data_IF_465029724360
#
_entry.id   IF_465029724360
#
_cell.length_a   1.000
_cell.length_b   1.000
_cell.length_c   1.000
_cell.angle_alpha   90.00
_cell.angle_beta   90.00
_cell.angle_gamma   90.00
#
_symmetry.space_group_name_H-M   'P 1'
#
loop_
_entity.id
_entity.type
_entity.pdbx_description
1 polymer ?
#
# COMPACT_ATOMS: atom_id res chain seq x y z
N UNK A 1 -48.30 22.46 43.66
CA UNK A 1 -47.61 21.26 43.32
C UNK A 1 -47.09 21.65 41.58
N UNK A 2 -45.76 21.74 41.65
CA UNK A 2 -44.75 21.67 40.28
C UNK A 2 -44.75 20.54 39.36
N UNK A 3 -45.25 20.72 38.20
CA UNK A 3 -45.21 19.36 36.95
C UNK A 3 -43.99 20.52 36.63
N UNK A 4 -42.44 19.43 36.54
CA UNK A 4 -41.44 19.68 35.21
C UNK A 4 -41.95 18.34 34.69
N UNK A 5 -41.89 19.15 33.78
CA UNK A 5 -41.95 18.29 32.10
C UNK A 5 -40.59 18.25 31.71
N UNK A 6 -40.34 16.67 31.96
CA UNK A 6 -38.81 15.88 31.64
C UNK A 6 -38.98 15.97 30.08
N UNK A 7 -37.89 16.86 29.33
CA UNK A 7 -37.78 16.86 27.68
C UNK A 7 -36.50 16.40 27.72
N UNK A 8 -37.41 14.85 26.88
CA UNK A 8 -36.10 14.06 26.64
C UNK A 8 -35.77 14.70 24.91
N UNK A 9 -34.49 14.95 24.96
CA UNK A 9 -34.01 15.33 23.86
C UNK A 9 -33.35 14.16 22.87
N UNK A 10 -33.95 13.57 22.59
CA UNK A 10 -33.39 12.68 21.27
C UNK A 10 -32.35 13.37 20.55
N UNK A 11 -30.93 13.44 20.89
CA UNK A 11 -29.89 13.33 19.87
C UNK A 11 -30.17 12.26 18.95
N UNK A 12 -30.91 12.45 17.69
CA UNK A 12 -30.33 11.84 16.39
C UNK A 12 -28.93 12.08 15.75
N UNK A 13 -28.12 11.62 16.39
CA UNK A 13 -26.53 11.50 15.44
C UNK A 13 -27.25 11.11 14.15
N UNK A 14 -27.36 12.18 13.10
CA UNK A 14 -27.44 12.04 11.81
C UNK A 14 -25.98 11.07 10.95
N UNK A 15 -25.83 10.07 11.00
CA UNK A 15 -24.91 8.97 10.06
C UNK A 15 -25.24 9.68 8.87
N UNK A 16 -24.14 10.63 8.44
CA UNK A 16 -23.64 10.99 7.38
C UNK A 16 -23.90 10.01 6.06
N UNK A 17 -24.35 10.76 5.18
CA UNK A 17 -25.25 9.43 4.27
C UNK A 17 -23.98 9.27 3.34
N UNK A 18 -23.54 8.24 3.34
CA UNK A 18 -22.21 7.65 2.86
C UNK A 18 -22.60 6.90 1.22
N UNK A 19 -21.62 7.83 0.27
CA UNK A 19 -22.35 6.95 -1.09
C UNK A 19 -20.94 5.86 -0.66
N UNK A 20 -21.88 4.42 -0.87
CA UNK A 20 -21.23 3.38 -0.67
C UNK A 20 -21.19 2.80 -1.47
N UNK A 21 -19.73 2.13 -2.41
CA UNK A 21 -20.14 2.00 -3.72
C UNK A 21 -19.20 0.84 -4.24
N UNK A 22 -18.96 0.20 -5.06
CA UNK A 22 -18.47 -0.91 -5.59
C UNK A 22 -17.83 -0.17 -7.24
N UNK A 23 -16.61 -0.95 -7.25
CA UNK A 23 -15.90 -1.29 -8.79
C UNK A 23 -15.46 -2.16 -9.07
N UNK A 24 -16.07 -2.72 -10.10
CA UNK A 24 -15.54 -4.18 -10.62
C UNK A 24 -15.71 -3.93 -12.11
N UNK A 25 -14.85 -4.99 -12.34
CA UNK A 25 -14.34 -5.23 -14.02
C UNK A 25 -15.59 -5.48 -14.55
N UNK A 26 -15.82 -4.42 -15.47
CA UNK A 26 -16.81 -5.17 -16.31
C UNK A 26 -17.42 -6.53 -17.42
N UNK A 27 -16.15 -7.02 -17.63
CA UNK A 27 -16.03 -7.97 -18.12
C UNK A 27 -16.28 -9.32 -17.14
N UNK A 28 -15.45 -9.30 -16.28
CA UNK A 28 -14.87 -10.61 -15.31
C UNK A 28 -15.99 -10.61 -13.83
N UNK A 29 -16.65 -9.01 -13.46
CA UNK A 29 -17.37 -8.61 -12.68
C UNK A 29 -16.55 -8.97 -11.60
N UNK A 30 -15.29 -9.45 -11.10
CA UNK A 30 -14.62 -9.30 -10.22
C UNK A 30 -14.13 -7.36 -9.72
N UNK A 31 -13.59 -7.42 -7.90
CA UNK A 31 -13.47 -6.23 -7.71
C UNK A 31 -12.15 -5.52 -8.24
N UNK A 32 -12.21 -4.97 -8.37
CA UNK A 32 -11.01 -4.28 -8.66
C UNK A 32 -10.45 -2.99 -7.52
N UNK A 33 -9.34 -3.70 -6.84
CA UNK A 33 -8.35 -2.89 -5.97
C UNK A 33 -7.47 -1.82 -6.34
N UNK A 34 -7.53 -1.00 -5.53
CA UNK A 34 -6.70 0.32 -5.66
C UNK A 34 -6.90 1.48 -6.94
N UNK A 35 -8.04 1.48 -7.08
CA UNK A 35 -8.75 2.33 -8.01
C UNK A 35 -8.79 3.25 -7.42
N UNK A 36 -7.61 4.75 -8.23
CA UNK A 36 -7.73 5.76 -7.58
C UNK A 36 -9.28 6.82 -8.11
N UNK A 37 -9.90 7.02 -7.40
CA UNK A 37 -10.82 8.25 -7.15
C UNK A 37 -10.75 9.45 -6.60
N UNK A 38 -10.48 10.77 -7.29
CA UNK A 38 -10.71 12.08 -7.86
C UNK A 38 -11.82 12.85 -7.18
N UNK A 39 -11.72 13.71 -6.22
CA UNK A 39 -12.77 14.39 -6.27
C UNK A 39 -12.57 15.79 -5.64
N UNK A 40 -12.99 16.93 -5.73
CA UNK A 40 -12.80 17.96 -5.12
C UNK A 40 -11.22 18.29 -4.70
N UNK A 41 -9.93 18.10 -5.58
CA UNK A 41 -8.86 18.19 -4.97
C UNK A 41 -8.86 17.11 -3.95
N UNK A 42 -9.31 16.32 -3.26
CA UNK A 42 -9.35 14.81 -2.71
C UNK A 42 -9.30 13.63 -3.43
N UNK A 43 -8.56 12.44 -3.13
CA UNK A 43 -8.63 11.00 -3.43
C UNK A 43 -8.63 10.06 -2.05
N UNK A 44 -8.88 9.22 -2.78
CA UNK A 44 -9.08 8.14 -1.97
C UNK A 44 -8.84 7.05 -2.66
N UNK A 45 -8.65 5.89 -2.24
CA UNK A 45 -8.29 4.52 -3.24
C UNK A 45 -9.56 3.37 -2.77
N UNK A 46 -10.45 2.47 -3.69
CA UNK A 46 -11.00 1.35 -3.36
C UNK A 46 -10.08 0.21 -2.93
N UNK A 47 -10.49 -0.46 -1.90
CA UNK A 47 -10.02 -1.82 -1.00
C UNK A 47 -9.88 -3.10 -1.97
N UNK A 48 -9.98 -4.14 -1.09
CA UNK A 48 -9.61 -5.63 -2.22
C UNK A 48 -11.32 -5.64 -2.42
N UNK A 49 -12.36 -5.17 -2.00
CA UNK A 49 -13.47 -5.84 -2.67
C UNK A 49 -14.13 -4.58 -3.53
N UNK A 50 -12.88 -3.77 -3.86
CA UNK A 50 -13.58 -2.20 -5.11
C UNK A 50 -14.23 -1.41 -4.02
N UNK A 51 -14.41 -1.54 -2.87
CA UNK A 51 -15.25 -1.02 -2.33
C UNK A 51 -14.55 0.66 -1.93
N UNK A 52 -15.14 1.60 -2.02
CA UNK A 52 -15.23 2.85 -1.85
C UNK A 52 -16.11 3.78 -0.94
N UNK A 53 -16.18 5.24 -0.51
CA UNK A 53 -16.88 5.33 0.00
C UNK A 53 -16.45 7.18 0.33
N UNK A 54 -17.47 7.84 -0.21
CA UNK A 54 -17.63 9.47 -0.61
C UNK A 54 -18.01 9.93 0.16
N UNK A 55 -17.83 11.40 1.27
CA UNK A 55 -18.96 11.74 2.35
C UNK A 55 -19.44 13.07 1.34
N UNK A 56 -21.00 12.76 1.88
CA UNK A 56 -21.84 13.26 1.24
C UNK A 56 -22.10 14.75 1.25
N UNK A 57 -21.97 15.26 2.24
CA UNK A 57 -21.12 17.00 2.61
C UNK A 57 -20.49 17.95 1.20
N UNK A 58 -19.56 17.59 0.54
CA UNK A 58 -19.08 18.27 -0.49
C UNK A 58 -19.73 18.51 -1.70
N UNK A 59 -20.05 19.20 -2.32
CA UNK A 59 -20.56 19.97 -2.89
C UNK A 59 -19.78 19.39 -4.30
N UNK A 60 -19.61 18.16 -4.43
CA UNK A 60 -19.04 17.11 -5.36
C UNK A 60 -19.65 17.13 -6.91
N UNK A 61 -19.11 17.79 -7.90
CA UNK A 61 -19.51 17.64 -9.21
C UNK A 61 -18.79 16.82 -9.96
N UNK A 62 -18.06 15.76 -10.19
CA UNK A 62 -17.53 14.65 -10.44
C UNK A 62 -16.92 13.84 -10.05
N UNK A 63 -16.38 12.63 -10.04
CA UNK A 63 -15.55 11.83 -9.85
C UNK A 63 -14.77 11.41 -10.73
N UNK A 64 -13.30 11.16 -10.94
CA UNK A 64 -12.78 10.71 -11.84
C UNK A 64 -11.98 9.41 -11.03
N UNK A 65 -12.33 8.35 -11.63
CA UNK A 65 -11.64 6.91 -11.64
C UNK A 65 -10.65 6.64 -12.57
N UNK A 66 -8.99 6.49 -11.91
CA UNK A 66 -8.43 5.71 -12.76
C UNK A 66 -7.34 4.33 -12.03
N UNK A 67 -7.13 3.35 -13.36
CA UNK A 67 -6.40 2.48 -12.33
C UNK A 67 -5.82 1.47 -13.93
N UNK A 68 -4.21 1.37 -13.68
CA UNK A 68 -2.82 0.98 -14.37
C UNK A 68 -3.93 0.27 -15.63
N UNK A 69 -4.25 -1.23 -15.45
CA UNK A 69 -5.10 -1.82 -15.93
C UNK A 69 -5.84 -1.56 -17.28
N UNK A 70 -6.92 -0.79 -16.26
CA UNK A 70 -8.65 -0.37 -16.95
C UNK A 70 -8.28 1.26 -17.50
N UNK A 71 -8.96 1.22 -18.59
CA UNK A 71 -9.74 2.58 -18.85
C UNK A 71 -10.18 3.37 -17.95
N UNK A 72 -9.77 5.11 -17.76
CA UNK A 72 -10.45 5.78 -16.72
C UNK A 72 -11.47 6.02 -17.17
N UNK A 73 -12.59 6.78 -16.22
CA UNK A 73 -13.64 6.64 -16.04
C UNK A 73 -14.26 8.15 -15.24
N UNK A 74 -15.02 9.12 -16.17
CA UNK A 74 -15.68 10.23 -15.70
C UNK A 74 -16.84 10.08 -15.31
N UNK A 75 -17.23 10.42 -14.05
CA UNK A 75 -18.91 10.10 -13.55
C UNK A 75 -19.41 11.31 -12.78
N UNK A 76 -20.31 12.29 -13.47
CA UNK A 76 -21.02 13.24 -12.36
C UNK A 76 -21.32 12.56 -10.97
N UNK A 77 -21.06 13.36 -10.09
CA UNK A 77 -21.67 12.61 -8.66
C UNK A 77 -22.68 12.38 -8.35
N UNK A 78 -23.59 13.53 -9.25
CA UNK A 78 -25.04 13.25 -9.33
C UNK A 78 -25.66 11.63 -9.02
N UNK A 79 -24.98 11.84 -10.57
CA UNK A 79 -25.68 10.27 -10.63
C UNK A 79 -25.65 9.06 -10.03
N UNK A 80 -24.54 9.22 -9.09
CA UNK A 80 -23.88 7.89 -8.01
C UNK A 80 -24.86 7.93 -7.40
N UNK A 81 -25.88 6.76 -7.18
CA UNK A 81 -26.85 6.00 -6.07
C UNK A 81 -25.68 5.41 -5.02
N UNK A 82 -26.52 5.64 -3.88
CA UNK A 82 -25.62 4.62 -2.51
C UNK A 82 -25.82 3.46 -3.19
N UNK A 83 -25.10 2.43 -2.57
CA UNK A 83 -24.51 1.04 -3.28
C UNK A 83 -24.61 0.91 -4.36
N UNK A 84 -24.04 2.12 -5.13
CA UNK A 84 -24.07 2.08 -6.64
C UNK A 84 -22.74 0.83 -7.19
N UNK A 85 -23.18 0.36 -8.22
CA UNK A 85 -22.11 -0.46 -8.93
C UNK A 85 -21.04 0.10 -9.99
N UNK A 86 -19.80 0.55 -10.33
CA UNK A 86 -19.12 1.35 -11.25
C UNK A 86 -18.50 0.07 -11.71
N UNK A 87 -18.91 0.05 -13.22
CA UNK A 87 -17.61 -0.72 -14.21
C UNK A 87 -16.82 -0.09 -14.50
N UNK A 88 -15.53 -0.42 -14.60
CA UNK A 88 -14.29 -0.09 -15.23
C UNK A 88 -14.22 -1.53 -16.45
N UNK A 89 -13.98 -0.75 -17.70
CA UNK A 89 -13.47 -1.88 -18.99
C UNK A 89 -11.76 -2.00 -18.95
N UNK A 90 -11.41 -3.16 -18.92
CA UNK A 90 -9.97 -3.56 -19.06
C UNK A 90 -9.07 -2.49 -20.17
N UNK A 91 -7.73 -1.59 -19.88
CA UNK A 91 -7.16 -1.35 -21.01
C UNK A 91 -6.48 -2.32 -21.82
N UNK A 92 -6.38 -2.75 -22.78
CA UNK A 92 -5.88 -3.66 -24.06
C UNK A 92 -4.09 -3.20 -23.60
N UNK A 93 -3.53 -3.99 -23.51
CA UNK A 93 -1.90 -4.28 -23.85
C UNK A 93 -1.55 -3.81 -25.06
N UNK A 94 -0.98 -3.06 -25.87
CA UNK A 94 -0.78 -2.83 -26.97
C UNK A 94 0.74 -3.45 -27.34
N UNK A 95 0.70 -4.44 -28.35
CA UNK A 95 2.10 -5.15 -28.56
C UNK A 95 2.28 -4.76 -29.97
N UNK A 96 2.84 -3.60 -30.05
CA UNK A 96 3.60 -3.43 -31.53
C UNK A 96 4.69 -3.91 -32.03
N UNK A 97 4.77 -4.69 -33.08
CA UNK A 97 5.95 -5.83 -33.44
C UNK A 97 6.91 -4.73 -34.09
N UNK A 98 6.66 -3.82 -34.69
CA UNK A 98 7.76 -2.99 -34.90
C UNK A 98 8.83 -2.24 -33.33
N UNK A 99 8.09 -2.14 -32.94
CA UNK A 99 8.28 -1.62 -31.81
C UNK A 99 9.27 -2.98 -31.02
N UNK A 100 8.56 -3.68 -30.65
CA UNK A 100 8.91 -5.20 -30.29
C UNK A 100 10.58 -5.65 -30.80
N UNK A 101 10.33 -5.73 -32.22
CA UNK A 101 11.78 -6.44 -32.77
C UNK A 101 12.58 -5.11 -32.21
N UNK A 102 12.84 -3.81 -32.39
CA UNK A 102 13.92 -2.80 -31.83
C UNK A 102 13.90 -2.61 -30.42
N UNK A 103 12.96 -2.97 -29.06
CA UNK A 103 13.24 -2.84 -27.98
C UNK A 103 14.29 -3.08 -27.07
N UNK A 104 15.01 -2.67 -27.28
CA UNK A 104 16.65 -2.81 -25.92
C UNK A 104 15.94 -2.77 -24.54
N UNK A 105 15.41 -4.00 -23.86
CA UNK A 105 14.69 -3.69 -22.84
C UNK A 105 15.59 -3.17 -21.56
N UNK A 106 16.48 -3.92 -21.90
CA UNK A 106 17.93 -3.45 -20.62
C UNK A 106 18.33 -2.62 -20.74
N UNK A 107 18.52 -1.82 -22.07
CA UNK A 107 18.94 -0.24 -21.98
C UNK A 107 17.74 0.59 -21.34
N UNK A 108 16.45 0.52 -22.08
CA UNK A 108 15.41 1.04 -21.03
C UNK A 108 15.43 0.91 -19.79
N UNK A 109 15.60 0.04 -19.12
CA UNK A 109 15.92 -0.15 -17.72
C UNK A 109 16.82 0.36 -17.56
N UNK A 110 18.15 0.29 -17.96
CA UNK A 110 19.03 1.53 -17.23
C UNK A 110 19.06 2.77 -17.08
N UNK A 111 18.66 3.19 -18.59
CA UNK A 111 18.29 4.06 -18.86
C UNK A 111 16.83 4.95 -17.70
N UNK A 112 15.67 4.24 -17.45
CA UNK A 112 14.77 4.40 -16.53
C UNK A 112 15.78 4.98 -14.84
N UNK A 113 16.70 3.80 -14.75
CA UNK A 113 17.49 3.88 -13.39
C UNK A 113 18.09 4.88 -13.70
N UNK A 114 18.68 5.45 -14.23
CA UNK A 114 19.86 6.91 -14.46
C UNK A 114 19.05 8.04 -14.77
N UNK A 115 17.51 7.94 -15.21
CA UNK A 115 16.72 9.56 -14.97
C UNK A 115 16.20 9.27 -13.81
N UNK A 116 16.14 8.49 -12.49
CA UNK A 116 15.69 8.70 -11.45
C UNK A 116 15.71 9.85 -10.98
N UNK A 117 16.95 10.75 -10.50
CA UNK A 117 17.39 11.73 -10.00
C UNK A 117 16.52 12.53 -10.82
N UNK A 118 16.77 12.79 -12.10
CA UNK A 118 16.04 13.96 -13.41
C UNK A 118 14.37 13.75 -13.18
N UNK A 119 13.75 12.84 -12.66
CA UNK A 119 12.41 12.55 -12.97
C UNK A 119 11.95 12.27 -11.35
N UNK A 120 12.49 11.90 -10.25
CA UNK A 120 11.94 12.24 -8.99
C UNK A 120 12.06 13.29 -8.23
N UNK A 121 10.94 13.81 -7.12
CA UNK A 121 10.73 14.84 -6.38
C UNK A 121 12.38 14.43 -5.28
N UNK A 122 13.15 15.66 -5.39
CA UNK A 122 13.98 15.47 -4.78
C UNK A 122 14.55 17.09 -4.00
N UNK A 123 13.95 17.49 -3.46
CA UNK A 123 13.73 18.42 -2.72
C UNK A 123 12.81 18.50 -1.33
N UNK A 124 13.15 19.00 0.09
CA UNK A 124 12.56 19.20 0.84
C UNK A 124 10.81 18.99 0.86
N UNK A 125 10.30 18.00 1.25
CA UNK A 125 8.86 17.78 1.20
C UNK A 125 8.33 17.11 2.44
N UNK A 126 6.96 17.74 2.81
CA UNK A 126 6.27 17.01 3.23
C UNK A 126 5.37 16.11 2.94
N UNK A 127 5.26 14.56 3.57
CA UNK A 127 3.66 13.96 2.74
C UNK A 127 2.70 13.79 3.76
N UNK A 128 2.05 14.05 3.31
CA UNK A 128 0.81 13.65 4.14
C UNK A 128 -0.11 12.42 3.54
N UNK A 129 -0.36 11.20 4.80
CA UNK A 129 -0.54 9.80 4.38
C UNK A 129 -1.17 9.64 5.73
N UNK A 130 -2.17 8.17 5.40
CA UNK A 130 -2.72 7.29 5.94
C UNK A 130 -1.99 5.63 5.83
N UNK A 131 -2.19 5.10 6.83
CA UNK A 131 -1.41 3.74 7.30
C UNK A 131 -2.02 2.60 8.29
N UNK A 132 -2.77 2.00 7.02
CA UNK A 132 -3.04 0.59 8.08
C UNK A 132 -2.41 -0.60 7.83
N UNK A 133 -2.43 -1.54 9.09
CA UNK A 133 -1.56 -2.47 9.38
C UNK A 133 -2.58 -3.45 9.88
N UNK A 134 -2.63 -4.96 9.44
CA UNK A 134 -3.64 -5.89 9.99
C UNK A 134 -2.75 -6.89 9.71
N UNK A 135 -3.01 -7.94 11.08
CA UNK A 135 -2.60 -9.24 11.38
C UNK A 135 -3.22 -10.30 11.79
N UNK A 136 -3.23 -11.32 10.89
CA UNK A 136 -4.13 -12.79 11.44
C UNK A 136 -2.84 -13.80 11.71
N UNK A 137 -3.50 -14.12 12.55
CA UNK A 137 -2.98 -15.79 13.07
C UNK A 137 -3.71 -16.93 12.80
N UNK A 138 -2.95 -18.01 11.68
CA UNK A 138 -4.13 -19.19 11.31
C UNK A 138 -5.72 -18.62 10.82
N UNK A 139 -5.64 -17.54 9.85
CA UNK A 139 -6.86 -16.90 9.16
C UNK A 139 -7.28 -16.10 10.24
N UNK A 140 -7.31 -16.17 11.38
CA UNK A 140 -8.04 -15.29 12.78
C UNK A 140 -7.58 -14.07 12.69
N UNK A 141 -8.18 -12.95 12.42
CA UNK A 141 -7.80 -12.07 13.22
C UNK A 141 -7.51 -11.74 14.64
N UNK A 142 -6.49 -10.74 14.82
CA UNK A 142 -5.67 -11.03 16.31
C UNK A 142 -4.77 -9.64 16.36
N UNK A 143 -4.73 -8.66 15.47
CA UNK A 143 -4.39 -7.16 15.47
C UNK A 143 -5.01 -6.53 14.38
N UNK A 144 -5.14 -5.04 14.78
CA UNK A 144 -5.49 -4.07 13.64
C UNK A 144 -4.68 -2.59 14.22
N UNK A 145 -4.02 -1.74 13.23
CA UNK A 145 -3.27 -0.38 13.36
C UNK A 145 -3.91 0.39 12.55
N UNK A 146 -4.15 1.46 12.90
CA UNK A 146 -4.35 2.37 11.75
C UNK A 146 -3.75 3.68 11.82
N UNK A 147 -2.62 4.48 11.33
CA UNK A 147 -2.36 6.08 11.60
C UNK A 147 -2.67 6.43 10.39
N UNK A 148 -2.77 8.18 11.18
CA UNK A 148 -2.27 9.57 10.49
C UNK A 148 -1.24 9.82 10.49
N UNK A 149 -0.20 9.95 9.57
CA UNK A 149 1.16 10.54 9.37
C UNK A 149 1.52 11.69 8.29
N UNK A 150 2.49 12.17 9.18
CA UNK A 150 3.43 13.10 8.22
C UNK A 150 4.56 12.39 8.18
N UNK A 151 5.52 12.01 6.60
CA UNK A 151 6.85 12.31 6.55
C UNK A 151 7.49 13.74 5.90
N UNK A 152 8.78 13.45 6.68
CA UNK A 152 9.79 14.12 6.25
C UNK A 152 10.88 14.56 5.70
N UNK A 153 11.23 14.47 4.65
CA UNK A 153 13.03 14.46 4.09
C UNK A 153 12.91 15.43 3.25
N UNK A 154 14.47 15.58 3.77
CA UNK A 154 15.36 17.01 3.47
C UNK A 154 15.83 16.68 1.51
N UNK A 155 15.96 15.05 1.28
CA UNK A 155 16.33 15.01 -0.34
C UNK A 155 16.95 13.46 -0.21
N UNK A 156 16.61 13.14 -1.50
CA UNK A 156 16.30 11.71 -1.93
C UNK A 156 17.60 10.61 -0.98
N UNK A 157 18.98 11.51 -0.34
CA UNK A 157 20.00 11.14 0.35
C UNK A 157 19.66 10.90 2.05
N UNK A 158 18.60 11.63 2.44
CA UNK A 158 18.63 11.92 3.15
C UNK A 158 17.79 10.33 4.46
N UNK A 159 17.52 10.26 5.18
CA UNK A 159 16.73 9.19 5.97
C UNK A 159 15.59 9.89 5.91
N UNK A 160 14.14 9.39 5.91
CA UNK A 160 12.59 10.05 6.29
C UNK A 160 12.44 10.40 7.94
N UNK A 161 11.92 11.06 8.08
CA UNK A 161 11.63 11.30 9.22
C UNK A 161 9.82 11.14 9.30
N UNK A 162 9.43 10.39 10.71
CA UNK A 162 7.98 10.20 10.68
C UNK A 162 6.99 10.75 11.78
N UNK A 163 6.12 11.54 12.08
CA UNK A 163 5.45 12.24 12.91
C UNK A 163 4.39 11.48 12.75
N UNK A 164 3.54 10.54 13.11
CA UNK A 164 2.03 9.96 13.77
C UNK A 164 1.43 11.35 14.40
N UNK A 165 0.28 11.75 13.94
CA UNK A 165 -0.76 12.75 14.29
C UNK A 165 -2.00 12.34 14.94
N UNK A 166 -2.55 11.01 14.81
CA UNK A 166 -3.55 10.30 15.02
C UNK A 166 -3.40 8.67 14.99
N UNK A 167 -3.97 7.80 15.85
CA UNK A 167 -3.97 6.57 15.62
C UNK A 167 -4.77 5.76 16.49
N UNK A 168 -5.02 4.68 15.97
CA UNK A 168 -6.30 3.48 16.36
C UNK A 168 -5.41 2.16 16.59
N UNK A 169 -6.07 1.03 17.26
CA UNK A 169 -5.40 0.41 17.29
C UNK A 169 -6.36 -0.59 18.27
N UNK A 170 -6.19 -2.25 18.17
CA UNK A 170 -6.96 -3.15 18.74
C UNK A 170 -5.60 -3.45 19.84
N UNK A 171 -6.13 -4.69 20.74
CA UNK A 171 -5.47 -5.22 21.52
C UNK A 171 -4.95 -6.39 20.13
N UNK A 172 -3.37 -6.87 20.90
CA UNK A 172 -2.68 -7.85 19.96
C UNK A 172 -3.49 -9.09 20.67
N UNK A 173 -3.86 -10.03 19.94
CA UNK A 173 -4.16 -11.34 20.22
C UNK A 173 -3.06 -12.32 19.97
N UNK A 174 -2.16 -12.02 19.87
CA UNK A 174 -1.27 -13.24 18.87
C UNK A 174 -0.23 -14.01 20.12
N UNK A 175 -0.20 -15.26 19.36
CA UNK A 175 0.37 -16.64 21.01
C UNK A 175 1.38 -16.88 20.93
N UNK A 176 2.32 -16.28 19.95
CA UNK A 176 4.18 -16.17 19.89
C UNK A 176 4.40 -14.36 19.61
N UNK A 177 4.99 -13.98 20.55
CA UNK A 177 5.37 -12.56 19.97
C UNK A 177 5.84 -12.20 18.99
N UNK A 178 4.93 -11.37 17.54
CA UNK A 178 5.02 -10.91 16.81
C UNK A 178 5.24 -9.12 16.26
N UNK A 179 6.48 -9.04 16.41
CA UNK A 179 6.63 -7.59 16.66
C UNK A 179 7.01 -7.14 15.21
N UNK A 180 5.96 -6.13 14.43
CA UNK A 180 6.06 -5.36 13.47
C UNK A 180 7.32 -3.93 13.78
N UNK A 181 8.11 -3.88 13.30
CA UNK A 181 9.37 -2.67 13.62
C UNK A 181 9.45 -2.05 12.80
N UNK A 182 9.38 -0.41 13.33
CA UNK A 182 9.37 0.79 12.66
C UNK A 182 7.90 0.90 11.88
N UNK A 183 7.11 0.26 11.69
CA UNK A 183 6.20 0.96 11.09
C UNK A 183 5.93 1.34 10.02
N UNK A 184 5.18 2.89 9.89
CA UNK A 184 4.76 4.27 8.68
C UNK A 184 6.49 3.64 8.20
N UNK A 185 7.73 4.80 9.11
CA UNK A 185 8.96 4.75 9.13
C UNK A 185 9.55 3.50 8.20
N UNK A 186 9.29 2.39 8.35
CA UNK A 186 9.81 1.15 7.44
C UNK A 186 9.27 1.15 6.30
N UNK A 187 8.03 0.70 6.14
CA UNK A 187 7.21 0.91 4.93
C UNK A 187 7.72 1.99 3.85
N UNK A 188 8.14 3.05 4.31
CA UNK A 188 8.27 4.17 3.19
C UNK A 188 9.95 4.14 2.89
N UNK A 189 11.06 4.23 4.26
CA UNK A 189 12.15 4.01 3.89
C UNK A 189 12.88 2.97 3.40
N UNK A 190 12.10 1.48 3.41
CA UNK A 190 12.39 0.48 2.78
C UNK A 190 11.71 -0.20 1.92
N UNK A 191 10.66 0.35 1.62
CA UNK A 191 9.88 0.54 0.29
C UNK A 191 9.58 1.68 -0.76
N UNK A 192 10.71 2.43 -0.75
CA UNK A 192 10.53 3.41 -1.94
C UNK A 192 11.80 2.66 -2.78
N UNK A 193 11.88 1.97 -3.61
CA UNK A 193 13.34 1.39 -3.95
C UNK A 193 13.31 2.24 -5.16
N UNK A 194 12.71 3.19 -6.07
CA UNK A 194 12.89 3.98 -6.44
C UNK A 194 14.39 5.20 -5.93
N UNK A 195 13.96 5.46 -5.02
CA UNK A 195 14.56 6.73 -4.02
C UNK A 195 16.04 5.88 -3.77
N UNK A 196 16.20 4.94 -3.22
CA UNK A 196 16.91 3.64 -2.89
C UNK A 196 18.01 3.33 -3.86
N UNK A 197 17.19 3.51 -5.00
CA UNK A 197 17.63 2.22 -6.42
C UNK A 197 18.35 0.99 -5.94
N UNK A 198 17.44 0.50 -4.71
CA UNK A 198 17.80 -0.75 -4.69
C UNK A 198 17.11 -2.21 -4.74
N UNK A 199 17.99 -3.48 -4.75
CA UNK A 199 17.19 -4.49 -5.76
C UNK A 199 17.26 -4.61 -6.91
N UNK A 200 16.90 -4.75 -7.52
CA UNK A 200 16.31 -5.11 -8.92
C UNK A 200 16.55 -3.39 -10.27
N UNK A 201 16.19 -2.48 -9.52
CA UNK A 201 16.80 -1.19 -9.58
C UNK A 201 18.36 -0.48 -9.40
N UNK A 202 18.84 -1.03 -8.70
CA UNK A 202 20.68 -0.94 -8.71
C UNK A 202 20.80 -1.37 -10.10
N UNK A 203 21.59 -0.23 -10.45
CA UNK A 203 22.33 -0.21 -11.75
C UNK A 203 23.50 -1.65 -11.73
N UNK A 204 24.30 -1.78 -10.49
CA UNK A 204 25.10 -3.01 -10.83
C UNK A 204 24.25 -4.67 -10.46
N UNK A 205 23.43 -4.36 -10.31
CA UNK A 205 22.17 -5.54 -10.03
C UNK A 205 21.31 -6.26 -11.35
N UNK A 206 21.37 -5.37 -12.36
CA UNK A 206 20.65 -5.10 -13.57
C UNK A 206 20.88 -6.50 -14.45
N UNK A 207 22.46 -6.86 -14.92
CA UNK A 207 23.04 -7.84 -15.29
C UNK A 207 22.58 -9.31 -14.69
N UNK A 208 21.84 -9.79 -13.30
CA UNK A 208 21.59 -10.30 -12.63
C UNK A 208 19.97 -10.87 -12.84
N UNK A 209 19.03 -9.74 -13.07
CA UNK A 209 17.70 -9.88 -14.21
C UNK A 209 17.49 -10.22 -15.54
N UNK A 210 16.63 -11.30 -15.84
CA UNK A 210 15.91 -11.19 -17.36
C UNK A 210 14.91 -10.07 -17.27
N UNK A 211 14.80 -9.27 -18.47
CA UNK A 211 13.37 -8.44 -18.74
C UNK A 211 12.79 -9.04 -19.89
N UNK A 212 11.31 -9.18 -19.88
CA UNK A 212 10.95 -9.45 -21.29
C UNK A 212 9.95 -8.06 -21.57
N UNK A 213 9.52 -6.93 -22.19
CA UNK A 213 9.07 -6.10 -22.95
C UNK A 213 7.67 -6.91 -23.12
N UNK A 214 6.67 -6.35 -22.37
CA UNK A 214 5.30 -7.02 -22.38
C UNK A 214 4.09 -6.33 -23.71
N UNK A 215 5.01 -5.20 -23.78
CA UNK A 215 3.53 -4.15 -24.37
C UNK A 215 3.55 -2.90 -23.59
N UNK A 216 2.74 -2.31 -24.56
CA UNK A 216 2.25 -1.05 -24.10
C UNK A 216 0.66 -0.92 -23.19
N UNK A 217 0.81 0.18 -22.34
CA UNK A 217 -0.50 0.43 -21.50
C UNK A 217 -1.03 1.93 -21.84
N UNK A 218 -2.09 2.73 -22.07
CA UNK A 218 -2.37 3.99 -21.75
C UNK A 218 -2.80 4.25 -20.57
N UNK A 219 -2.32 4.99 -19.53
CA UNK A 219 -2.67 5.57 -18.63
C UNK A 219 -3.05 6.87 -18.06
N UNK A 220 -3.93 7.83 -17.53
CA UNK A 220 -3.90 9.04 -17.77
C UNK A 220 -3.17 9.83 -18.56
N UNK A 221 -3.38 9.61 -19.54
CA UNK A 221 -2.76 10.60 -20.86
C UNK A 221 -0.83 9.74 -21.39
N UNK A 222 -0.96 9.49 -20.49
CA UNK A 222 0.53 8.62 -20.67
C UNK A 222 0.80 7.17 -21.09
N UNK A 223 1.68 7.25 -21.78
CA UNK A 223 2.30 5.73 -22.76
C UNK A 223 2.82 4.97 -21.45
N UNK A 224 2.49 3.62 -21.52
CA UNK A 224 3.71 3.15 -20.07
C UNK A 224 3.98 1.78 -20.94
N UNK A 225 5.47 1.66 -20.89
CA UNK A 225 6.10 0.43 -21.06
C UNK A 225 5.79 -0.33 -19.74
N UNK A 226 5.17 -1.85 -20.20
CA UNK A 226 5.14 -3.06 -19.34
C UNK A 226 6.33 -3.82 -19.63
N UNK A 227 7.12 -3.87 -18.26
CA UNK A 227 8.12 -4.55 -18.33
C UNK A 227 8.05 -6.06 -17.75
N UNK A 228 8.01 -7.30 -17.19
CA UNK A 228 8.58 -7.97 -17.02
C UNK A 228 9.47 -8.44 -16.19
N UNK A 229 10.08 -8.60 -14.60
CA UNK A 229 11.97 -8.82 -14.36
C UNK A 229 11.82 -9.96 -13.45
N UNK A 230 12.84 -11.26 -14.01
CA UNK A 230 12.68 -11.91 -12.90
C UNK A 230 14.11 -12.24 -13.09
N UNK A 231 14.59 -13.47 -11.79
CA UNK A 231 16.31 -13.81 -11.61
C UNK A 231 16.82 -14.43 -12.39
N UNK A 232 17.65 -13.69 -13.37
CA UNK A 232 18.99 -14.67 -14.57
C UNK A 232 19.26 -16.00 -13.83
N UNK A 233 19.67 -15.98 -12.93
CA UNK A 233 20.41 -17.61 -12.42
C UNK A 233 19.61 -17.81 -11.03
N UNK A 234 19.14 -19.07 -11.35
CA UNK A 234 17.99 -19.95 -10.47
C UNK A 234 18.83 -19.96 -9.12
N UNK A 235 20.05 -20.26 -8.95
CA UNK A 235 21.03 -20.64 -7.52
C UNK A 235 21.16 -20.13 -7.03
N UNK A 236 21.37 -18.54 -7.11
CA UNK A 236 21.60 -17.26 -6.50
C UNK A 236 20.88 -17.60 -5.48
N UNK A 237 20.90 -17.26 -4.31
CA UNK A 237 20.06 -16.53 -3.62
C UNK A 237 19.75 -15.22 -3.23
N UNK A 238 21.02 -14.72 -3.92
CA UNK A 238 20.99 -12.99 -3.18
C UNK A 238 19.33 -12.18 -4.15
N UNK A 239 19.52 -13.00 -5.37
CA UNK A 239 18.40 -12.59 -6.37
C UNK A 239 17.37 -12.81 -6.68
N UNK A 240 16.15 -12.96 -5.43
CA UNK A 240 14.88 -13.73 -5.03
C UNK A 240 13.83 -13.11 -5.66
N UNK A 241 13.65 -11.62 -6.42
CA UNK A 241 12.32 -11.06 -6.65
C UNK A 241 12.24 -11.11 -7.96
N UNK A 242 10.88 -10.99 -8.52
CA UNK A 242 10.57 -11.28 -9.88
C UNK A 242 8.77 -10.28 -9.62
N UNK A 243 8.30 -9.48 -11.11
CA UNK A 243 7.49 -8.77 -11.28
C UNK A 243 7.59 -7.72 -12.42
N UNK A 244 7.18 -7.07 -12.20
CA UNK A 244 6.46 -6.05 -13.24
C UNK A 244 6.55 -4.56 -13.04
N UNK A 245 7.33 -3.93 -13.95
CA UNK A 245 7.41 -2.27 -14.27
C UNK A 245 6.81 -1.69 -15.03
N UNK A 246 5.98 -0.73 -14.94
CA UNK A 246 5.33 0.02 -15.27
C UNK A 246 6.22 1.46 -15.85
N UNK A 247 6.59 2.09 -16.51
CA UNK A 247 7.75 3.00 -16.83
C UNK A 247 6.89 3.81 -17.94
N UNK A 248 7.04 4.77 -17.53
CA UNK A 248 6.58 6.35 -18.65
C UNK A 248 7.26 6.07 -19.84
N UNK A 249 6.74 5.92 -21.13
CA UNK A 249 7.50 5.78 -22.27
C UNK A 249 8.22 7.18 -22.66
N UNK A 250 7.74 8.34 -22.20
CA UNK A 250 8.32 10.05 -22.27
C UNK A 250 9.47 10.39 -21.66
N UNK A 251 9.27 10.35 -20.33
CA UNK A 251 10.64 10.82 -19.02
C UNK A 251 10.89 9.00 -18.45
N UNK A 252 10.79 7.90 -19.26
CA UNK A 252 11.42 6.89 -18.65
C UNK A 252 11.80 7.23 -16.76
N UNK A 253 9.90 7.17 -16.10
CA UNK A 253 9.75 7.58 -14.71
C UNK A 253 9.26 6.17 -14.54
N UNK A 254 9.36 5.27 -13.39
CA UNK A 254 8.64 4.16 -13.07
C UNK A 254 7.61 4.83 -12.32
N UNK A 255 6.42 4.61 -12.83
CA UNK A 255 4.80 4.73 -12.96
C UNK A 255 4.54 3.69 -11.44
N UNK A 256 4.45 2.49 -11.83
CA UNK A 256 4.18 1.64 -10.95
C UNK A 256 5.52 0.14 -10.49
N UNK A 257 5.36 -0.23 -9.59
CA UNK A 257 5.99 -1.35 -9.69
C UNK A 257 5.29 -2.88 -8.71
N UNK A 258 5.06 -3.53 -9.42
CA UNK A 258 4.66 -4.86 -8.46
C UNK A 258 5.74 -5.72 -8.37
N UNK A 259 6.35 -6.76 -7.54
CA UNK A 259 7.15 -7.41 -7.32
C UNK A 259 6.69 -8.69 -6.39
N UNK A 260 7.23 -9.86 -6.49
CA UNK A 260 6.78 -10.86 -5.23
C UNK A 260 7.89 -11.64 -5.50
N UNK A 261 8.43 -12.86 -4.28
CA UNK A 261 9.40 -13.45 -4.39
C UNK A 261 9.67 -14.70 -5.15
N UNK A 262 10.01 -15.20 -5.33
CA UNK A 262 10.48 -16.37 -6.77
C UNK A 262 10.59 -17.59 -5.73
N UNK A 263 9.37 -17.99 -5.37
CA UNK A 263 9.04 -19.13 -4.70
C UNK A 263 9.91 -20.59 -4.51
N UNK A 264 10.51 -20.94 -5.68
CA UNK A 264 11.69 -21.98 -5.71
C UNK A 264 12.91 -21.52 -4.48
N UNK A 265 13.67 -20.11 -5.11
CA UNK A 265 14.70 -19.91 -4.08
C UNK A 265 14.04 -19.63 -2.92
N UNK A 266 12.92 -18.90 -2.64
CA UNK A 266 12.49 -19.02 -1.20
C UNK A 266 12.55 -19.98 -0.34
N UNK A 267 11.84 -20.97 -0.85
CA UNK A 267 11.64 -22.26 -0.39
C UNK A 267 13.13 -22.98 0.06
N UNK A 268 13.98 -22.95 -0.68
CA UNK A 268 15.90 -23.14 -0.60
C UNK A 268 15.82 -22.27 0.88
N UNK A 269 15.45 -21.12 0.67
CA UNK A 269 15.94 -20.11 1.95
C UNK A 269 15.43 -20.15 3.33
N UNK A 270 14.19 -20.70 3.08
CA UNK A 270 13.47 -21.30 4.10
C UNK A 270 13.78 -22.77 4.66
N UNK A 271 14.40 -23.63 3.92
CA UNK A 271 14.86 -24.96 4.25
C UNK A 271 16.49 -24.12 5.25
N UNK A 272 16.89 -23.56 4.80
CA UNK A 272 18.63 -22.80 5.18
C UNK A 272 18.15 -22.25 6.76
N UNK A 273 17.23 -21.56 6.69
CA UNK A 273 16.81 -21.31 7.99
C UNK A 273 16.17 -21.61 8.52
N UNK A 274 15.22 -22.56 8.60
CA UNK A 274 14.72 -23.48 9.78
C UNK A 274 15.72 -24.19 10.17
N UNK A 275 16.82 -24.64 9.60
CA UNK A 275 18.25 -25.74 10.01
C UNK A 275 18.80 -24.36 11.05
N UNK A 276 19.15 -23.66 10.64
CA UNK A 276 19.55 -22.21 11.82
C UNK A 276 18.50 -22.17 12.75
N UNK A 277 17.34 -22.07 12.84
CA UNK A 277 16.58 -21.80 13.91
C UNK A 277 16.37 -23.15 14.76
N UNK A 278 16.67 -24.15 14.71
CA UNK A 278 16.94 -25.35 15.40
C UNK A 278 18.24 -25.51 16.46
N UNK A 279 18.94 -24.90 15.46
CA UNK A 279 20.31 -24.32 16.85
C UNK A 279 19.85 -23.29 17.89
N UNK A 280 18.83 -22.29 17.50
CA UNK A 280 19.08 -21.28 18.37
C UNK A 280 16.96 -20.75 18.78
N UNK A 281 16.61 -21.92 20.11
CA UNK A 281 15.47 -21.90 20.46
C UNK A 281 14.95 -20.67 21.41
N UNK A 282 16.29 -19.86 21.77
CA UNK A 282 15.52 -19.20 23.21
C UNK A 282 14.58 -18.26 23.14
N UNK A 283 13.98 -17.76 21.32
CA UNK A 283 13.54 -16.26 21.15
C UNK A 283 12.03 -17.21 19.58
N UNK A 284 11.26 -16.59 19.82
CA UNK A 284 10.39 -16.66 18.79
C UNK A 284 11.11 -16.57 16.88
N UNK A 285 10.80 -17.05 15.81
CA UNK A 285 11.56 -16.77 15.08
C UNK A 285 10.05 -16.83 13.69
N UNK A 286 10.21 -16.14 12.62
CA UNK A 286 9.92 -15.71 11.98
C UNK A 286 10.05 -16.75 10.50
N UNK A 287 9.45 -17.27 9.62
CA UNK A 287 10.14 -17.61 7.97
C UNK A 287 9.25 -16.98 6.97
N UNK A 288 9.87 -15.95 6.08
CA UNK A 288 8.90 -15.36 5.15
C UNK A 288 8.21 -16.98 4.01
N UNK A 289 6.97 -16.74 3.93
CA UNK A 289 6.27 -17.75 3.04
C UNK A 289 6.12 -17.12 1.70
N UNK A 290 5.20 -15.84 1.87
CA UNK A 290 5.18 -14.99 0.46
C UNK A 290 5.04 -14.12 0.70
N UNK A 291 5.62 -13.20 -0.60
CA UNK A 291 5.23 -11.35 -0.42
C UNK A 291 5.23 -11.18 -1.56
N UNK A 292 3.89 -10.23 -1.06
CA UNK A 292 3.36 -9.45 -3.21
C UNK A 292 4.22 -8.36 -2.16
N UNK A 293 4.12 -6.98 -3.30
CA UNK A 293 4.08 -5.62 -2.91
C UNK A 293 3.90 -4.74 -4.18
N UNK A 294 3.20 -4.08 -4.21
CA UNK A 294 2.83 -2.70 -5.40
C UNK A 294 3.09 -1.24 -4.40
N UNK A 295 4.12 -0.59 -5.58
CA UNK A 295 4.60 0.47 -5.04
C UNK A 295 4.03 1.60 -6.79
N UNK A 296 3.28 2.27 -5.99
CA UNK A 296 3.03 3.18 -7.16
C UNK A 296 3.83 4.85 -6.89
N UNK A 297 3.88 5.77 -7.83
CA UNK A 297 4.23 6.83 -8.12
C UNK A 297 3.02 7.92 -9.01
N UNK A 298 2.95 8.57 -8.46
CA UNK A 298 2.75 10.04 -8.88
C UNK A 298 3.22 11.64 -9.66
N UNK A 299 2.67 11.69 -9.94
CA UNK A 299 3.64 13.26 -11.05
C UNK A 299 2.72 14.66 -9.61
N UNK A 300 3.45 14.93 -9.20
CA UNK A 300 3.54 16.59 -8.77
C UNK A 300 3.15 18.06 -9.49
N UNK A 301 2.67 18.77 -8.60
CA UNK A 301 1.77 19.69 -9.47
C UNK A 301 3.41 20.30 -9.47
N UNK A 302 4.73 20.30 -9.46
CA UNK A 302 6.25 20.83 -10.27
C UNK A 302 6.25 19.63 -10.99
N UNK A 303 5.64 18.73 -11.56
CA UNK A 303 6.02 18.02 -12.66
C UNK A 303 7.44 17.01 -12.55
N UNK A 304 7.16 16.66 -11.01
CA UNK A 304 8.09 15.61 -10.28
C UNK A 304 7.35 14.36 -9.77
N UNK A 305 7.73 12.99 -10.07
CA UNK A 305 7.34 12.05 -9.35
C UNK A 305 7.48 11.52 -8.01
N UNK A 306 6.78 11.00 -7.51
CA UNK A 306 6.68 11.01 -5.70
C UNK A 306 5.91 9.72 -5.76
N UNK A 307 6.36 9.57 -4.34
CA UNK A 307 5.65 8.36 -4.12
C UNK A 307 4.16 8.42 -3.36
N UNK A 308 3.13 7.55 -3.97
CA UNK A 308 2.06 8.13 -3.83
C UNK A 308 1.16 6.62 -2.97
N UNK A 309 1.38 5.29 -3.46
CA UNK A 309 1.14 4.08 -2.08
C UNK A 309 2.35 3.01 -2.65
N UNK A 310 1.93 2.25 -0.78
CA UNK A 310 3.20 1.25 -0.73
C UNK A 310 1.44 0.46 -0.14
N UNK A 311 1.60 -1.06 -0.92
CA UNK A 311 0.94 -2.05 -0.38
C UNK A 311 1.63 -3.31 -0.53
N UNK A 312 1.97 -4.15 0.75
CA UNK A 312 2.77 -5.02 1.09
C UNK A 312 1.58 -6.28 1.86
N UNK A 313 1.89 -7.10 1.04
CA UNK A 313 1.51 -8.39 1.72
C UNK A 313 2.35 -9.48 1.88
N UNK A 314 2.39 -9.90 3.27
CA UNK A 314 3.51 -11.19 3.60
C UNK A 314 2.65 -12.61 4.30
N UNK A 315 2.75 -13.56 3.65
CA UNK A 315 2.62 -14.91 4.95
C UNK A 315 3.73 -15.51 5.34
N UNK A 316 4.09 -15.64 6.87
CA UNK A 316 5.06 -15.91 7.55
C UNK A 316 4.71 -17.24 8.43
N UNK A 317 5.67 -17.64 8.42
CA UNK A 317 5.32 -18.83 9.61
C UNK A 317 6.05 -18.68 10.54
N UNK A 318 5.96 -18.39 12.07
CA UNK A 318 6.07 -18.05 13.15
C UNK A 318 6.28 -18.98 14.68
N UNK A 319 7.17 -19.75 14.41
CA UNK A 319 7.19 -20.41 15.48
C UNK A 319 8.35 -20.87 16.78
N UNK A 320 7.74 -21.27 18.04
CA UNK A 320 8.55 -20.64 19.66
C UNK A 320 7.94 -21.60 19.94
N UNK A 321 9.27 -22.58 20.36
CA UNK A 321 8.84 -23.85 20.70
C UNK A 321 8.17 -25.02 20.14
N UNK A 322 6.81 -25.57 20.84
CA UNK A 322 6.18 -26.53 20.64
C UNK A 322 5.08 -25.90 19.13
N UNK A 323 4.82 -24.49 19.53
CA UNK A 323 3.90 -23.30 18.86
C UNK A 323 4.31 -22.91 17.00
N UNK A 324 3.47 -23.63 16.59
CA UNK A 324 3.60 -23.58 15.12
C UNK A 324 2.63 -22.63 14.96
N UNK A 325 2.20 -21.27 13.68
CA UNK A 325 1.24 -20.84 13.42
C UNK A 325 1.57 -19.96 12.15
N UNK A 326 0.27 -19.29 10.96
CA UNK A 326 1.04 -18.89 10.41
C UNK A 326 0.79 -17.60 10.24
N UNK A 327 1.01 -16.48 9.71
CA UNK A 327 0.85 -15.02 10.20
C UNK A 327 0.81 -14.28 9.21
N UNK A 328 -0.31 -13.33 8.45
CA UNK A 328 -0.84 -12.87 7.27
C UNK A 328 -0.54 -11.57 7.74
N UNK A 329 0.74 -10.77 7.22
CA UNK A 329 0.17 -9.13 7.31
C UNK A 329 0.20 -8.28 6.30
N UNK A 330 -1.05 -7.79 6.17
CA UNK A 330 -1.02 -6.60 5.67
C UNK A 330 -0.82 -5.13 5.54
N UNK A 331 -0.12 -4.47 4.94
CA UNK A 331 0.28 -3.28 5.56
C UNK A 331 -0.03 -2.05 4.01
N UNK A 332 -0.71 -1.44 3.75
CA UNK A 332 -1.53 -0.32 3.23
C UNK A 332 -0.80 1.40 3.51
N UNK A 333 -0.04 1.78 2.73
CA UNK A 333 0.18 3.62 2.75
C UNK A 333 -0.31 4.16 1.60
N UNK A 334 -0.50 5.37 2.21
CA UNK A 334 -1.11 5.98 0.96
C UNK A 334 -1.04 7.69 1.33
N UNK A 335 -0.64 8.09 0.28
CA UNK A 335 0.14 9.42 0.42
C UNK A 335 -1.01 10.54 -0.15
N UNK A 336 -1.93 10.74 0.11
CA UNK A 336 -3.05 12.46 0.23
C UNK A 336 -2.00 13.09 -0.58
N UNK A 337 -1.32 14.07 0.14
CA UNK A 337 -0.85 15.39 -0.22
C UNK A 337 0.08 15.62 -0.23
N UNK A 338 1.09 16.00 -0.68
CA UNK A 338 3.03 16.49 -0.70
C UNK A 338 2.57 17.55 -0.55
N UNK A 339 4.16 18.27 0.15
CA UNK A 339 3.91 19.95 0.37
C UNK A 339 5.18 20.26 -0.02
N UNK A 340 5.72 21.34 -1.08
CA UNK A 340 7.06 21.82 -0.96
C UNK A 340 6.96 23.27 -0.66
N UNK A 341 6.49 23.67 -0.53
CA UNK A 341 6.25 24.60 -0.30
C UNK A 341 5.87 25.47 1.04
N UNK A 342 6.92 25.79 1.82
CA UNK A 342 6.75 26.27 3.64
C UNK A 342 6.91 24.37 4.06
N UNK A 343 7.34 23.74 4.01
CA UNK A 343 8.50 22.54 4.62
C UNK A 343 8.49 22.91 5.70
N UNK A 344 7.94 21.65 6.69
CA UNK A 344 8.21 21.91 7.75
C UNK A 344 9.12 20.48 8.76
N UNK A 345 10.42 20.89 8.91
CA UNK A 345 11.56 19.68 9.28
C UNK A 345 11.29 19.03 10.61
N UNK A 346 10.52 18.19 10.58
CA UNK A 346 10.56 17.46 12.47
C UNK A 346 11.50 15.87 12.23
N UNK A 347 11.78 15.48 13.64
CA UNK A 347 12.24 14.13 13.86
C UNK A 347 10.96 12.94 14.29
N UNK A 348 11.58 12.03 13.99
CA UNK A 348 10.25 10.67 13.93
C UNK A 348 9.99 10.83 15.56
N UNK A 349 8.79 10.87 15.73
CA UNK A 349 7.83 11.09 17.33
C UNK A 349 7.90 10.07 17.35
N UNK A 350 8.13 8.74 17.19
CA UNK A 350 7.68 7.29 18.08
C UNK A 350 8.84 6.04 17.79
N UNK A 351 8.89 5.42 18.81
CA UNK A 351 10.31 5.10 18.93
C UNK A 351 10.43 3.53 18.17
N UNK A 352 11.15 4.05 17.13
CA UNK A 352 11.77 2.91 15.58
C UNK A 352 11.65 1.65 16.38
N UNK A 353 12.14 1.15 16.95
CA UNK A 353 13.26 -0.43 17.92
C UNK A 353 12.05 -0.94 18.47
N UNK A 354 10.63 -0.31 18.86
CA UNK A 354 9.41 -0.82 19.36
C UNK A 354 8.90 -1.67 18.73
N UNK A 355 8.02 -2.44 18.90
CA UNK A 355 6.82 -3.26 18.41
C UNK A 355 5.39 -2.11 17.89
N UNK A 356 5.09 -1.33 16.40
CA UNK A 356 4.36 -0.23 15.85
C UNK A 356 3.16 0.12 17.00
N UNK A 357 2.84 -0.98 17.04
CA UNK A 357 1.14 -0.90 18.16
C UNK A 357 1.37 -0.53 19.33
N UNK A 358 2.76 -1.04 20.05
CA UNK A 358 3.14 -0.15 21.65
C UNK A 358 3.62 1.15 21.40
N UNK A 359 4.14 1.00 20.26
CA UNK A 359 4.97 2.20 19.86
C UNK A 359 3.96 3.77 20.16
N UNK A 360 2.86 3.32 18.74
CA UNK A 360 1.49 4.32 18.94
C UNK A 360 0.84 4.15 19.51
N UNK A 361 0.44 4.01 20.40
CA UNK A 361 -0.39 3.87 22.14
C UNK A 361 -0.78 5.21 22.88
N UNK A 362 0.69 6.08 22.62
CA UNK A 362 0.56 8.04 23.17
C UNK A 362 -0.52 8.38 22.28
N UNK A 363 -0.78 7.84 21.18
CA UNK A 363 -1.50 8.40 20.06
C UNK A 363 -2.94 7.76 19.74
N UNK A 364 -3.37 6.94 20.93
CA UNK A 364 -4.56 6.28 20.63
C UNK A 364 -5.62 7.10 20.58
N UNK A 365 -6.22 8.10 19.68
CA UNK A 365 -7.35 8.59 20.20
C UNK A 365 -8.41 8.73 18.75
N UNK A 366 -8.33 8.37 17.71
CA UNK A 366 -9.26 7.83 16.63
C UNK A 366 -10.72 7.31 17.86
N UNK A 367 -11.97 7.69 18.05
CA UNK A 367 -12.29 7.10 18.64
C UNK A 367 -13.66 5.78 18.19
N UNK A 368 -13.36 5.57 17.35
CA UNK A 368 -14.54 4.45 16.28
C UNK A 368 -13.28 3.49 15.47
N UNK A 369 -13.83 2.09 14.74
CA UNK A 369 -13.31 2.12 13.70
C UNK A 369 -13.94 1.88 12.22
N UNK A 370 -14.70 3.33 12.59
CA UNK A 370 -15.63 3.65 11.62
C UNK A 370 -14.64 4.49 10.14
N UNK A 371 -15.32 4.66 9.07
CA UNK A 371 -14.97 5.02 7.57
C UNK A 371 -13.91 6.03 8.13
N UNK A 372 -12.72 5.94 7.98
CA UNK A 372 -11.90 6.74 7.43
C UNK A 372 -11.97 7.07 5.64
N UNK A 373 -12.66 8.33 5.42
CA UNK A 373 -12.85 8.13 3.63
C UNK A 373 -11.27 8.20 2.67
N UNK A 374 -10.49 7.72 3.50
CA UNK A 374 -9.20 8.32 3.01
C UNK A 374 -9.02 6.51 2.78
N UNK A 375 -9.38 5.52 3.54
CA UNK A 375 -9.07 3.84 2.84
C UNK A 375 -10.07 2.97 3.27
N UNK A 376 -10.94 2.93 2.74
CA UNK A 376 -12.44 2.03 3.51
C UNK A 376 -11.50 1.10 3.80
N UNK A 377 -12.91 0.13 4.99
CA UNK A 377 -12.24 -1.20 5.54
C UNK A 377 -13.30 -2.43 4.21
N UNK A 378 -11.84 -3.51 3.76
CA UNK A 378 -12.72 -4.58 3.40
C UNK A 378 -13.19 -5.43 4.33
N UNK A 379 -13.68 -6.34 2.99
CA UNK A 379 -14.79 -7.46 3.84
C UNK A 379 -13.83 -8.00 5.10
N UNK A 380 -12.37 -8.63 4.21
CA UNK A 380 -11.37 -9.13 5.55
C UNK A 380 -11.31 -8.31 6.52
N UNK A 381 -10.91 -7.16 6.52
CA UNK A 381 -10.56 -6.21 7.47
C UNK A 381 -11.44 -5.86 8.18
N UNK A 382 -12.86 -6.01 8.04
CA UNK A 382 -14.08 -6.00 8.62
C UNK A 382 -14.13 -7.61 9.51
N UNK A 383 -14.21 -8.58 9.28
CA UNK A 383 -14.03 -10.20 9.75
C UNK A 383 -12.65 -10.08 10.97
N UNK A 384 -11.55 -9.25 10.63
CA UNK A 384 -10.34 -8.89 11.58
C UNK A 384 -10.90 -8.79 12.45
N UNK A 385 -11.68 -7.31 12.60
CA UNK A 385 -12.00 -6.32 13.78
C UNK A 385 -13.04 -7.27 14.45
N UNK A 386 -14.34 -8.00 13.52
CA UNK A 386 -14.39 -9.04 14.22
C UNK A 386 -13.81 -10.03 15.31
N UNK A 387 -13.23 -10.91 14.53
CA UNK A 387 -12.72 -12.05 15.41
C UNK A 387 -12.13 -11.31 16.73
N UNK A 388 -11.12 -10.15 16.48
CA UNK A 388 -10.87 -9.48 17.67
C UNK A 388 -11.73 -8.87 18.93
N UNK A 389 -13.13 -8.13 18.02
CA UNK A 389 -14.17 -8.10 19.47
C UNK A 389 -14.72 -9.18 19.94
N UNK A 390 -14.69 -10.52 19.33
CA UNK A 390 -15.07 -11.68 19.70
C UNK A 390 -14.50 -12.10 20.73
N UNK A 391 -12.86 -12.19 20.50
CA UNK A 391 -12.15 -12.48 21.44
C UNK A 391 -11.62 -11.65 22.90
N UNK A 392 -12.19 -10.22 22.63
CA UNK A 392 -12.25 -9.57 24.04
C UNK A 392 -13.79 -9.68 25.10
N UNK A 393 -15.04 -10.63 24.13
CA UNK A 393 -15.74 -10.98 25.01
C UNK A 393 -16.06 -11.82 25.97
N UNK A 394 -14.47 -12.85 25.17
CA UNK A 394 -14.38 -14.43 25.96
C UNK A 394 -13.16 -14.06 26.89
N UNK A 395 -12.35 -13.16 26.74
CA UNK A 395 -11.63 -12.98 28.24
C UNK A 395 -12.43 -11.79 29.26
#
# INVERSE_FOLDING_TARGET
MKNYILFISFLFLTKNVVSQNYVLDLNNKKPIESVHILYNNNGLITNEDGYFEIPKEKNIDSIFLSHLSFKPKWIIFSDIKKNDTIYLQESPIILDEVVLKKFKVRDTILKAIYNIDKNYLNAPHNSFGFYRQSLKEDSKGIEMVEVDFISYIENKNSVYSTKITNARRTKNYSKIEFNTIGGVFTVIEKGDFVKQQSYFLNPNNVNNYSYIYEGQIKYQGLEIYKIRFFPKNKDDLKFIRKGELYIDTKSLAFVEINYSVDEAKLNTIMKLELKNAKINNRKPFFILKNLNNIIRYKLTDDNKWALSSIEAKSNKTGSFKDLSHTYTLNAKLVINHIKTNNVNPFKTNYNLSKDFSKAVRRFDNLDDWGNNFKLSLSNDEKRILNDIYEKKKNN
#
